data_IF_236373763007
#
_entry.id   IF_236373763007
#
_cell.length_a   1.000
_cell.length_b   1.000
_cell.length_c   1.000
_cell.angle_alpha   90.00
_cell.angle_beta   90.00
_cell.angle_gamma   90.00
#
_symmetry.space_group_name_H-M   'P 1'
#
loop_
_entity.id
_entity.type
_entity.pdbx_description
1 polymer ?
#
# COMPACT_ATOMS: atom_id res chain seq x y z
N UNK A 1 -56.98 19.72 -36.81
CA UNK A 1 -56.39 18.58 -36.83
C UNK A 1 -56.11 18.14 -35.40
N UNK A 2 -57.23 17.33 -35.16
CA UNK A 2 -57.93 16.31 -34.95
C UNK A 2 -56.48 15.22 -34.27
N UNK A 3 -56.42 14.39 -33.30
CA UNK A 3 -57.58 13.82 -32.49
C UNK A 3 -57.16 12.96 -31.72
N UNK A 4 -56.66 13.08 -30.48
CA UNK A 4 -57.37 12.92 -29.55
C UNK A 4 -57.36 11.09 -28.99
N UNK A 5 -57.10 10.78 -27.67
CA UNK A 5 -57.47 9.42 -26.89
C UNK A 5 -56.50 8.21 -26.80
N UNK A 6 -56.80 7.07 -26.25
CA UNK A 6 -57.20 6.82 -24.38
C UNK A 6 -56.61 5.92 -24.67
N UNK A 7 -55.91 5.11 -22.98
CA UNK A 7 -56.46 4.48 -22.39
C UNK A 7 -56.08 2.95 -22.53
N UNK A 8 -55.31 2.27 -21.31
CA UNK A 8 -56.02 0.84 -20.96
C UNK A 8 -54.71 -0.24 -20.62
N UNK A 9 -54.15 -0.71 -19.30
CA UNK A 9 -54.01 -1.26 -18.95
C UNK A 9 -54.64 -2.89 -19.50
N UNK A 10 -53.47 -3.81 -19.14
CA UNK A 10 -53.61 -5.29 -19.56
C UNK A 10 -52.92 -5.73 -18.69
N UNK A 11 -52.05 -6.35 -16.95
CA UNK A 11 -51.97 -7.07 -16.10
C UNK A 11 -51.98 -8.24 -16.75
N UNK A 12 -50.75 -9.08 -16.65
CA UNK A 12 -50.61 -10.51 -17.05
C UNK A 12 -50.09 -11.25 -15.75
N UNK A 13 -51.28 -11.85 -15.85
CA UNK A 13 -51.26 -12.33 -14.16
C UNK A 13 -51.38 -14.52 -14.59
N UNK A 14 -50.84 -15.00 -14.02
CA UNK A 14 -50.98 -16.45 -13.87
C UNK A 14 -50.91 -18.25 -15.28
N UNK A 15 -50.38 -18.60 -14.54
CA UNK A 15 -50.46 -20.06 -14.52
C UNK A 15 -50.18 -21.07 -16.35
N UNK A 16 -49.02 -21.99 -16.16
CA UNK A 16 -49.00 -23.23 -16.13
C UNK A 16 -49.21 -24.02 -16.53
N UNK A 17 -48.48 -25.04 -17.02
CA UNK A 17 -48.70 -26.25 -17.63
C UNK A 17 -47.60 -27.40 -17.44
N UNK A 18 -47.51 -27.89 -16.33
CA UNK A 18 -46.53 -29.15 -15.98
C UNK A 18 -47.02 -30.44 -17.52
N UNK A 19 -46.16 -31.28 -17.60
CA UNK A 19 -46.17 -32.50 -17.91
C UNK A 19 -45.09 -32.72 -18.44
N UNK A 20 -44.49 -33.84 -17.88
CA UNK A 20 -44.17 -35.01 -17.70
C UNK A 20 -43.31 -35.64 -18.37
N UNK A 21 -42.25 -36.62 -18.13
CA UNK A 21 -41.54 -37.99 -18.66
C UNK A 21 -41.68 -38.79 -19.87
N UNK A 22 -40.63 -38.89 -19.86
CA UNK A 22 -39.46 -39.92 -20.06
C UNK A 22 -38.53 -40.29 -21.50
N UNK A 23 -37.58 -40.76 -20.85
CA UNK A 23 -37.18 -41.74 -22.46
C UNK A 23 -35.49 -41.33 -22.47
N UNK A 24 -34.23 -42.25 -21.79
CA UNK A 24 -33.09 -42.03 -22.03
C UNK A 24 -32.83 -42.78 -23.47
N UNK A 25 -31.81 -42.54 -23.87
CA UNK A 25 -30.94 -42.78 -25.14
C UNK A 25 -29.76 -42.26 -25.33
N UNK A 26 -28.73 -43.16 -24.69
CA UNK A 26 -26.96 -42.55 -25.08
C UNK A 26 -26.68 -43.01 -26.76
N UNK A 27 -26.12 -41.65 -27.57
CA UNK A 27 -25.29 -41.98 -28.86
C UNK A 27 -24.22 -41.15 -28.32
N UNK A 28 -22.78 -41.19 -28.88
CA UNK A 28 -21.58 -40.78 -28.61
C UNK A 28 -21.23 -40.21 -29.93
N UNK A 29 -20.67 -38.53 -29.47
CA UNK A 29 -19.61 -38.35 -30.22
C UNK A 29 -19.82 -37.42 -31.83
N UNK A 30 -19.25 -36.51 -32.28
CA UNK A 30 -17.97 -35.92 -31.79
C UNK A 30 -18.20 -34.15 -31.89
N UNK A 31 -17.46 -33.76 -31.33
CA UNK A 31 -16.17 -32.80 -31.39
C UNK A 31 -16.75 -30.86 -32.11
N UNK A 32 -16.65 -29.73 -30.93
CA UNK A 32 -16.42 -28.91 -31.34
C UNK A 32 -15.63 -28.53 -29.91
N UNK A 33 -14.31 -28.80 -30.22
CA UNK A 33 -13.66 -27.84 -29.07
C UNK A 33 -13.58 -26.27 -28.93
N UNK A 34 -14.37 -26.03 -27.41
CA UNK A 34 -13.78 -24.90 -26.97
C UNK A 34 -13.10 -25.19 -26.25
N UNK A 35 -11.36 -24.69 -26.74
CA UNK A 35 -10.13 -24.39 -25.16
C UNK A 35 -10.93 -23.55 -24.39
N UNK A 36 -11.69 -24.10 -23.26
CA UNK A 36 -11.77 -23.58 -22.14
C UNK A 36 -10.29 -23.08 -21.58
N UNK A 37 -9.14 -22.47 -21.65
CA UNK A 37 -8.20 -22.37 -21.49
C UNK A 37 -8.52 -22.24 -19.77
N UNK A 38 -8.54 -22.67 -19.13
CA UNK A 38 -8.48 -22.61 -17.09
C UNK A 38 -7.01 -22.41 -17.39
N UNK A 39 -6.81 -21.56 -17.45
CA UNK A 39 -5.24 -21.19 -16.56
C UNK A 39 -5.36 -21.30 -14.73
N UNK A 40 -4.87 -22.64 -14.89
CA UNK A 40 -4.77 -22.92 -13.09
C UNK A 40 -3.76 -22.54 -12.69
N UNK A 41 -3.67 -21.06 -12.47
CA UNK A 41 -3.19 -20.26 -11.67
C UNK A 41 -2.89 -21.00 -10.20
N UNK A 42 -1.54 -21.86 -10.55
CA UNK A 42 -1.18 -22.75 -9.36
C UNK A 42 -1.15 -21.94 -8.33
N UNK A 43 -1.89 -22.23 -6.80
CA UNK A 43 -2.35 -21.42 -5.59
C UNK A 43 -0.93 -21.32 -5.06
N UNK A 44 -0.23 -20.32 -5.20
CA UNK A 44 0.62 -19.75 -4.55
C UNK A 44 0.82 -21.01 -3.09
N UNK A 45 1.99 -21.39 -3.15
CA UNK A 45 2.66 -21.78 -1.63
C UNK A 45 2.38 -20.54 -0.13
N UNK A 46 1.76 -21.28 0.39
CA UNK A 46 1.95 -20.08 1.46
C UNK A 46 2.86 -19.59 1.94
N UNK A 47 2.59 -18.51 2.14
CA UNK A 47 4.40 -17.73 2.84
C UNK A 47 4.12 -17.94 4.39
N UNK A 48 5.66 -18.35 5.08
CA UNK A 48 6.22 -18.46 6.18
C UNK A 48 7.34 -17.38 6.72
N UNK A 49 6.85 -17.35 8.21
CA UNK A 49 7.72 -16.36 8.45
C UNK A 49 9.41 -17.50 8.84
N UNK A 50 10.21 -16.90 9.65
CA UNK A 50 11.57 -17.34 10.03
C UNK A 50 11.16 -19.23 10.86
N UNK A 51 9.92 -18.88 11.20
CA UNK A 51 9.58 -19.95 12.22
C UNK A 51 9.00 -21.01 11.97
N UNK A 52 8.69 -20.88 10.56
CA UNK A 52 7.78 -21.78 9.69
C UNK A 52 6.52 -21.65 9.95
N UNK A 53 5.64 -20.29 10.63
CA UNK A 53 4.67 -20.06 10.90
C UNK A 53 3.96 -19.66 9.35
N UNK A 54 2.45 -19.76 8.96
CA UNK A 54 1.89 -19.33 7.83
C UNK A 54 1.49 -17.48 8.15
N UNK A 55 2.21 -16.74 7.37
CA UNK A 55 1.66 -15.47 7.57
C UNK A 55 0.45 -15.10 6.96
N UNK A 56 -0.75 -15.26 8.11
CA UNK A 56 -1.75 -14.73 7.70
C UNK A 56 -2.10 -13.36 7.23
N UNK A 57 -1.26 -12.09 7.73
CA UNK A 57 -1.55 -10.85 6.81
C UNK A 57 -0.14 -10.11 6.79
N UNK A 58 0.60 -9.61 6.06
CA UNK A 58 1.51 -8.50 6.22
C UNK A 58 0.75 -6.92 6.89
N UNK A 59 1.67 -6.75 7.54
CA UNK A 59 1.19 -5.77 8.51
C UNK A 59 2.93 -4.45 8.09
N UNK A 60 2.78 -3.52 7.58
CA UNK A 60 3.58 -2.27 7.03
C UNK A 60 3.27 -0.78 8.19
N UNK A 61 4.50 -0.19 8.51
CA UNK A 61 4.49 1.42 8.88
C UNK A 61 4.81 2.07 7.69
N UNK A 62 3.92 3.31 7.63
CA UNK A 62 5.05 4.57 7.04
C UNK A 62 4.48 5.58 7.98
N UNK A 63 5.57 6.69 7.44
CA UNK A 63 5.42 8.17 8.19
C UNK A 63 4.99 8.39 7.08
N UNK A 64 3.68 9.57 7.71
CA UNK A 64 3.09 10.77 6.53
C UNK A 64 4.07 11.76 5.75
N UNK A 65 3.80 11.92 4.92
CA UNK A 65 4.71 12.54 3.84
C UNK A 65 4.63 14.26 3.20
N UNK A 66 2.57 14.12 2.96
CA UNK A 66 1.99 14.57 1.95
C UNK A 66 0.67 14.82 2.69
N UNK A 67 0.01 15.52 2.34
CA UNK A 67 -2.26 15.90 2.37
C UNK A 67 -2.23 14.50 2.54
N UNK A 68 -3.42 13.98 3.22
CA UNK A 68 -3.95 12.96 3.71
C UNK A 68 -4.76 12.21 2.55
N UNK A 69 -5.16 12.85 1.30
CA UNK A 69 -6.01 12.06 0.62
C UNK A 69 -5.19 11.64 -0.61
N UNK A 70 -3.85 12.51 -1.37
CA UNK A 70 -3.13 11.78 -2.06
C UNK A 70 -1.90 10.70 -1.51
N UNK A 71 -1.79 10.78 -0.70
CA UNK A 71 -1.16 9.82 0.31
C UNK A 71 -1.78 8.61 0.58
N UNK A 72 -3.00 8.78 1.04
CA UNK A 72 -4.24 7.24 1.01
C UNK A 72 -4.21 6.97 -0.01
N UNK A 73 -4.54 7.16 -1.31
CA UNK A 73 -4.74 6.92 -2.45
C UNK A 73 -3.47 5.94 -3.10
N UNK A 74 -1.82 6.81 -2.64
CA UNK A 74 -0.76 5.58 -3.03
C UNK A 74 -0.43 4.54 -2.09
N UNK A 75 -0.97 4.81 -1.10
CA UNK A 75 -1.02 4.06 0.14
C UNK A 75 -1.79 2.45 -0.24
N UNK A 76 -3.30 2.93 -0.71
CA UNK A 76 -4.20 1.66 -1.08
C UNK A 76 -3.60 1.04 -2.33
N UNK A 77 -3.31 2.03 -3.25
CA UNK A 77 -2.65 1.37 -4.55
C UNK A 77 -1.14 0.23 -3.96
N UNK A 78 -0.24 0.94 -2.76
CA UNK A 78 0.69 -0.15 -2.79
C UNK A 78 0.55 -1.90 -2.36
N UNK A 79 -0.48 -1.06 -1.41
CA UNK A 79 -1.28 -2.41 -0.20
C UNK A 79 -2.03 -3.47 -1.47
N UNK A 80 -2.99 -2.74 -2.37
CA UNK A 80 -3.52 -3.62 -3.02
C UNK A 80 -2.48 -4.13 -4.07
N UNK A 81 -1.53 -3.86 -5.06
CA UNK A 81 -0.67 -4.58 -5.51
C UNK A 81 0.22 -5.76 -4.78
N UNK A 82 0.49 -5.09 -3.31
CA UNK A 82 1.21 -6.25 -2.62
C UNK A 82 0.62 -7.22 -2.55
N UNK A 83 -1.09 -7.08 -2.20
CA UNK A 83 -1.38 -8.39 -2.09
C UNK A 83 -2.12 -9.02 -3.28
N UNK A 84 -1.67 -8.37 -4.37
CA UNK A 84 -2.28 -9.19 -5.21
C UNK A 84 -0.86 -10.67 -6.37
N UNK A 85 0.67 -9.61 -5.52
CA UNK A 85 1.78 -10.25 -5.41
C UNK A 85 1.54 -11.32 -4.40
N UNK A 86 1.80 -11.41 -3.20
CA UNK A 86 1.51 -11.99 -2.36
C UNK A 86 0.66 -12.99 -1.79
N UNK A 87 -0.70 -12.85 -1.96
CA UNK A 87 -1.71 -13.50 -2.37
C UNK A 87 -2.65 -13.87 -0.09
N UNK A 88 -1.58 -12.96 0.57
CA UNK A 88 -2.22 -12.60 1.58
C UNK A 88 -3.12 -10.86 1.99
N UNK A 89 -3.47 -10.90 2.47
CA UNK A 89 -4.19 -9.45 3.33
C UNK A 89 -2.77 -8.44 3.77
N UNK A 90 -2.94 -7.14 2.38
CA UNK A 90 -1.73 -6.77 3.53
C UNK A 90 -2.54 -5.19 3.89
N UNK A 91 -2.01 -5.04 5.24
CA UNK A 91 -2.65 -3.84 5.90
C UNK A 91 -1.40 -2.62 6.37
N UNK A 92 -1.42 -1.46 5.67
CA UNK A 92 -0.75 -0.34 6.06
C UNK A 92 -1.28 0.86 6.88
N UNK A 93 0.22 0.98 8.20
CA UNK A 93 -0.52 1.57 9.35
C UNK A 93 0.29 3.17 9.26
N UNK A 94 -0.66 4.32 9.20
CA UNK A 94 0.68 5.20 8.91
C UNK A 94 0.58 5.97 10.28
N UNK A 95 2.20 5.93 10.59
CA UNK A 95 2.32 6.40 11.96
C UNK A 95 2.11 7.83 12.62
N UNK A 96 1.75 8.49 13.33
CA UNK A 96 1.85 10.05 13.55
C UNK A 96 3.23 10.65 13.68
N UNK A 97 4.53 10.11 13.72
CA UNK A 97 5.56 10.36 13.57
C UNK A 97 6.43 8.94 13.59
N UNK A 98 7.93 9.57 13.77
CA UNK A 98 9.17 8.75 13.61
C UNK A 98 8.93 8.05 14.84
N UNK A 99 9.23 8.14 15.72
CA UNK A 99 9.46 7.43 17.16
C UNK A 99 8.53 6.35 16.86
N UNK A 100 6.79 6.41 16.68
CA UNK A 100 5.97 5.35 16.36
C UNK A 100 6.24 4.93 15.52
N UNK A 101 6.46 5.36 13.76
CA UNK A 101 7.23 4.35 13.13
C UNK A 101 8.05 3.26 13.91
N UNK A 102 9.15 3.46 14.36
CA UNK A 102 10.52 2.77 15.14
C UNK A 102 9.56 1.89 16.26
N UNK A 103 8.92 2.54 16.91
CA UNK A 103 8.22 1.40 18.12
C UNK A 103 7.23 0.24 17.56
N UNK A 104 6.72 0.53 16.19
CA UNK A 104 5.86 0.11 15.66
C UNK A 104 6.79 -1.73 15.19
N UNK A 105 7.79 -1.14 14.48
CA UNK A 105 9.09 -2.01 14.11
C UNK A 105 9.60 -3.07 15.25
N UNK A 106 10.06 -1.96 15.85
CA UNK A 106 10.85 -3.01 17.34
C UNK A 106 10.01 -3.90 18.27
N UNK A 107 8.47 -3.49 18.28
CA UNK A 107 7.44 -4.46 19.14
C UNK A 107 7.07 -5.10 17.97
N UNK A 108 7.47 -5.55 17.33
CA UNK A 108 6.75 -6.60 16.12
C UNK A 108 5.10 -5.84 15.39
N UNK A 109 5.12 -4.96 15.67
CA UNK A 109 3.57 -4.95 15.42
C UNK A 109 3.43 -4.88 14.14
N UNK A 110 4.43 -4.52 13.86
CA UNK A 110 4.02 -4.67 11.81
C UNK A 110 5.75 -5.48 11.62
N UNK A 111 5.34 -5.79 10.40
CA UNK A 111 6.69 -6.63 10.38
C UNK A 111 7.82 -5.46 8.87
N UNK A 112 7.13 -4.68 8.64
CA UNK A 112 8.10 -3.89 7.96
C UNK A 112 7.57 -2.36 8.40
N UNK A 113 8.50 -1.22 7.99
CA UNK A 113 8.71 0.01 8.25
C UNK A 113 9.29 0.80 7.36
N UNK A 114 8.95 1.79 6.57
CA UNK A 114 9.58 2.43 5.60
C UNK A 114 9.59 3.82 6.20
N UNK A 115 11.16 3.30 6.88
CA UNK A 115 11.98 4.82 7.63
C UNK A 115 13.28 5.36 6.52
N UNK A 116 13.33 6.51 7.31
CA UNK A 116 14.25 7.52 7.15
C UNK A 116 15.88 6.92 7.98
N UNK A 117 16.91 7.22 7.62
CA UNK A 117 18.27 6.78 7.55
C UNK A 117 18.51 7.12 9.89
N UNK A 118 18.50 8.34 10.25
CA UNK A 118 18.32 7.91 11.12
C UNK A 118 17.54 7.13 12.70
N UNK A 119 16.05 7.02 11.90
CA UNK A 119 14.72 6.08 12.67
C UNK A 119 15.56 4.70 12.40
N UNK A 120 15.98 4.40 10.83
CA UNK A 120 16.20 3.20 11.05
C UNK A 120 17.41 2.17 11.93
N UNK A 121 18.63 3.60 12.15
CA UNK A 121 19.89 3.42 13.19
C UNK A 121 18.93 3.25 14.73
N UNK A 122 18.13 4.31 15.33
CA UNK A 122 17.68 4.10 16.11
C UNK A 122 16.78 2.64 16.15
N UNK A 123 15.78 2.38 15.69
CA UNK A 123 15.65 0.91 15.28
C UNK A 123 15.92 0.18 15.37
N UNK A 124 17.71 -0.32 14.57
CA UNK A 124 18.51 -1.42 14.66
C UNK A 124 19.01 -1.17 15.76
N UNK A 125 19.42 -0.10 17.01
CA UNK A 125 19.73 -0.04 17.84
C UNK A 125 19.35 -0.79 19.40
N UNK A 126 17.96 -0.78 18.87
CA UNK A 126 16.37 -1.26 19.62
C UNK A 126 16.53 -2.77 19.49
N UNK A 127 16.41 -3.03 18.37
CA UNK A 127 16.52 -4.81 17.47
C UNK A 127 17.34 -4.73 16.57
N UNK A 128 19.11 -5.43 16.86
CA UNK A 128 19.78 -5.79 16.27
C UNK A 128 19.41 -6.64 15.07
N UNK A 129 18.18 -7.58 15.28
CA UNK A 129 17.98 -8.66 13.68
C UNK A 129 17.64 -7.84 12.89
N UNK A 130 16.62 -6.58 12.94
CA UNK A 130 16.26 -5.59 11.58
C UNK A 130 17.09 -5.60 10.27
N UNK A 131 16.82 -5.92 9.31
CA UNK A 131 17.76 -5.79 8.04
C UNK A 131 17.33 -4.45 7.36
N UNK A 132 17.85 -3.73 6.25
CA UNK A 132 17.53 -3.08 5.30
C UNK A 132 17.27 -4.35 4.18
N UNK A 133 16.09 -4.04 4.13
CA UNK A 133 15.88 -4.51 2.49
C UNK A 133 15.38 -4.24 0.90
N UNK A 134 15.08 -2.98 1.45
CA UNK A 134 14.90 -1.86 0.48
C UNK A 134 15.09 -0.43 0.82
N UNK A 135 15.71 0.53 -0.34
CA UNK A 135 16.05 1.52 -0.36
C UNK A 135 15.91 1.88 -1.49
N UNK A 136 14.47 3.66 -1.39
CA UNK A 136 14.23 4.04 -2.42
C UNK A 136 15.20 4.97 -3.49
N UNK A 137 15.14 4.82 -5.31
CA UNK A 137 15.84 5.20 -5.49
C UNK A 137 15.32 7.38 -6.37
N UNK A 138 16.18 7.77 -6.19
CA UNK A 138 15.01 8.90 -6.63
C UNK A 138 15.40 8.87 -8.28
N UNK A 139 14.25 9.27 -8.41
CA UNK A 139 14.35 9.13 -9.73
C UNK A 139 14.87 9.95 -10.63
N UNK A 140 14.65 11.50 -10.43
CA UNK A 140 15.58 12.11 -11.11
C UNK A 140 17.26 11.90 -11.16
N UNK A 141 17.92 11.68 -10.30
CA UNK A 141 18.79 11.71 -10.30
C UNK A 141 19.55 10.06 -10.30
N UNK A 142 18.73 9.29 -10.66
CA UNK A 142 19.28 7.74 -10.07
C UNK A 142 19.90 7.35 -8.38
N UNK A 143 19.84 7.90 -7.57
CA UNK A 143 20.66 7.60 -6.36
C UNK A 143 19.69 7.37 -5.10
N UNK A 144 20.25 6.58 -4.35
CA UNK A 144 20.21 5.82 -3.39
C UNK A 144 19.73 7.01 -2.25
N UNK A 145 20.05 8.07 -2.04
CA UNK A 145 20.57 8.74 -1.15
C UNK A 145 19.84 10.67 -1.76
N UNK A 146 19.85 11.44 -0.62
CA UNK A 146 19.53 12.51 -1.05
C UNK A 146 20.07 13.89 -0.22
N UNK A 147 20.36 14.89 -0.30
CA UNK A 147 21.16 16.00 -0.16
C UNK A 147 20.08 16.82 0.76
N UNK A 148 20.34 17.05 2.28
CA UNK A 148 19.43 18.09 2.95
C UNK A 148 20.31 19.60 2.55
N UNK A 149 18.80 19.89 2.69
CA UNK A 149 19.27 21.41 2.23
C UNK A 149 18.47 22.46 3.14
N UNK A 150 18.72 23.66 3.45
CA UNK A 150 18.49 24.61 3.94
C UNK A 150 17.98 25.86 2.98
N UNK A 151 16.40 26.10 2.90
CA UNK A 151 16.12 27.08 2.49
C UNK A 151 15.45 28.13 3.40
N UNK A 152 16.00 29.37 2.67
CA UNK A 152 15.42 30.99 3.60
C UNK A 152 15.27 32.14 2.13
N UNK A 153 13.96 32.43 2.67
CA UNK A 153 13.22 33.55 1.47
C UNK A 153 14.29 34.95 1.63
N UNK A 154 15.24 34.82 2.79
CA UNK A 154 16.40 36.33 2.65
C UNK A 154 17.29 35.50 2.36
N UNK A 155 18.28 36.45 1.39
CA UNK A 155 19.77 36.28 0.92
C UNK A 155 20.83 35.71 2.70
N UNK A 156 20.79 34.51 3.15
CA UNK A 156 21.70 33.86 3.41
C UNK A 156 22.65 33.02 2.56
N UNK A 157 23.88 33.76 2.73
CA UNK A 157 24.98 32.83 2.19
C UNK A 157 25.99 31.98 2.53
N UNK A 158 25.78 32.09 4.18
CA UNK A 158 26.50 31.35 4.92
C UNK A 158 25.98 30.52 6.45
N UNK A 159 26.39 29.80 6.60
CA UNK A 159 25.37 29.07 7.46
C UNK A 159 25.89 29.64 8.74
N UNK A 160 27.03 30.24 9.35
CA UNK A 160 27.03 31.20 10.42
C UNK A 160 26.16 32.23 11.00
N UNK A 161 25.64 32.81 9.81
CA UNK A 161 24.52 34.01 9.81
C UNK A 161 23.19 32.94 10.25
N UNK A 162 23.40 31.56 10.25
CA UNK A 162 22.06 31.25 10.73
C UNK A 162 21.81 31.45 12.22
N UNK A 163 22.94 31.33 12.58
CA UNK A 163 22.79 31.40 14.41
C UNK A 163 22.63 32.60 14.77
N UNK A 164 21.41 32.50 15.74
CA UNK A 164 20.64 33.14 16.81
C UNK A 164 19.18 33.92 15.79
N UNK A 165 19.08 33.02 14.56
CA UNK A 165 17.90 33.15 13.55
C UNK A 165 17.13 32.57 14.21
N UNK A 166 15.60 32.92 13.70
CA UNK A 166 14.21 31.63 13.60
C UNK A 166 14.91 30.31 12.78
N UNK A 167 14.53 29.41 13.09
CA UNK A 167 14.72 28.12 12.49
C UNK A 167 13.69 27.44 12.18
N UNK A 168 12.96 26.91 10.66
CA UNK A 168 11.73 26.00 11.24
C UNK A 168 12.50 24.56 10.97
N UNK A 169 12.26 23.98 11.58
CA UNK A 169 12.68 22.35 11.73
C UNK A 169 11.43 21.32 12.00
N UNK A 170 12.05 20.10 10.84
CA UNK A 170 10.98 19.18 10.84
C UNK A 170 10.25 18.64 11.85
N UNK A 171 10.81 18.10 12.58
CA UNK A 171 10.68 16.93 13.70
C UNK A 171 12.02 16.56 14.30
N UNK A 172 12.18 16.52 15.38
CA UNK A 172 13.55 15.98 16.45
C UNK A 172 14.02 15.18 16.04
N UNK A 173 13.09 13.94 15.57
CA UNK A 173 13.59 12.48 15.26
C UNK A 173 13.67 12.88 13.64
N UNK A 174 14.06 13.38 12.65
CA UNK A 174 14.13 13.63 10.99
C UNK A 174 15.92 13.49 11.35
N UNK A 175 16.35 13.35 10.32
CA UNK A 175 17.44 12.67 9.87
C UNK A 175 18.02 14.38 9.00
N UNK A 176 17.35 14.76 7.82
CA UNK A 176 17.89 16.35 7.62
C UNK A 176 16.94 16.90 7.94
N UNK A 177 15.88 17.01 8.60
CA UNK A 177 15.25 18.22 8.67
C UNK A 177 15.41 18.77 10.40
N UNK A 178 16.46 18.18 11.08
CA UNK A 178 16.83 18.33 12.83
C UNK A 178 18.25 18.02 12.94
N UNK A 179 18.41 16.36 12.68
CA UNK A 179 20.04 16.35 13.48
C UNK A 179 20.75 17.30 12.25
N UNK A 180 20.89 17.13 11.16
CA UNK A 180 21.76 17.71 10.45
C UNK A 180 22.01 19.03 10.43
N UNK A 181 21.05 19.53 10.48
CA UNK A 181 20.84 21.21 10.58
C UNK A 181 21.78 21.26 12.19
N UNK A 182 20.80 20.58 13.04
CA UNK A 182 21.40 21.04 14.44
C UNK A 182 22.80 20.50 14.85
N UNK A 183 23.60 19.31 14.53
CA UNK A 183 24.66 19.13 14.35
C UNK A 183 25.64 20.27 14.04
N UNK A 184 25.30 21.13 12.80
CA UNK A 184 26.07 22.42 12.11
C UNK A 184 26.11 23.42 12.78
N UNK A 185 24.90 23.78 13.82
CA UNK A 185 24.88 25.10 14.39
C UNK A 185 23.45 24.91 15.61
#
# INVERSE_FOLDING_TARGET
MASSLQGSNISWLLLATVICVTGVSCSVLPQGTGVETTEVRSAMPPLTDNTGEVLEHLDLSLIPHTSSEEQSTKIEFLASYLQQELGIPVRVTLAQNYDEAVNLLVTEKVAIAYLGAASYLKAKKQNPNLEPILAAINQDTGRPWYTSVIISKTGVNDLSQLKGKRFGFVSSSSTSGFLMPSYHF
#
